data_IF_876247511800
#
_entry.id   IF_876247511800
#
_cell.length_a   1.000
_cell.length_b   1.000
_cell.length_c   1.000
_cell.angle_alpha   90.00
_cell.angle_beta   90.00
_cell.angle_gamma   90.00
#
_symmetry.space_group_name_H-M   'P 1'
#
loop_
_entity.id
_entity.type
_entity.pdbx_description
1 polymer ?
#
# COMPACT_ATOMS: atom_id res chain seq x y z
N UNK A 1 -32.72 14.25 -4.72
CA UNK A 1 -32.06 13.05 -4.74
C UNK A 1 -31.34 12.65 -4.77
N UNK A 2 -30.11 11.83 -3.84
CA UNK A 2 -28.91 11.21 -4.36
C UNK A 2 -29.22 9.80 -4.90
N UNK A 3 -29.13 9.34 -5.67
CA UNK A 3 -28.89 8.03 -6.48
C UNK A 3 -27.72 7.05 -6.74
N UNK A 4 -27.75 5.94 -6.53
CA UNK A 4 -26.75 5.04 -6.98
C UNK A 4 -27.37 4.10 -7.69
N UNK A 5 -27.58 4.09 -8.86
CA UNK A 5 -27.99 2.95 -10.38
C UNK A 5 -29.46 3.83 -9.89
N UNK A 6 -30.71 2.79 -9.63
CA UNK A 6 -31.97 2.84 -9.01
C UNK A 6 -32.30 3.47 -7.81
N UNK A 7 -31.50 3.30 -6.82
CA UNK A 7 -31.59 3.34 -5.57
C UNK A 7 -31.30 4.60 -4.60
N UNK A 8 -32.33 5.30 -4.11
CA UNK A 8 -32.21 6.57 -3.75
C UNK A 8 -31.32 6.39 -2.19
N UNK A 9 -30.23 6.65 -2.24
CA UNK A 9 -29.16 6.74 -0.78
C UNK A 9 -28.58 8.02 0.05
N UNK A 10 -29.03 8.97 -0.77
CA UNK A 10 -28.90 10.30 0.43
C UNK A 10 -30.18 11.40 -0.21
N UNK A 11 -30.61 11.97 0.24
CA UNK A 11 -31.14 13.04 0.86
C UNK A 11 -30.67 14.56 0.89
N UNK A 12 -30.44 15.39 -0.54
CA UNK A 12 -29.19 16.82 -0.23
C UNK A 12 -30.48 17.71 -0.26
N UNK A 13 -30.24 18.40 0.55
CA UNK A 13 -30.85 19.70 0.46
C UNK A 13 -29.85 21.15 0.26
N UNK A 14 -30.09 22.46 -0.19
CA UNK A 14 -29.03 23.16 -0.96
C UNK A 14 -29.89 24.59 -0.67
N UNK A 15 -29.05 25.44 0.27
CA UNK A 15 -29.77 26.93 0.10
C UNK A 15 -28.94 27.50 -0.06
N UNK A 16 -29.04 29.34 -0.19
CA UNK A 16 -27.69 30.50 -0.53
C UNK A 16 -28.28 31.26 0.26
N UNK A 17 -27.80 32.02 1.18
CA UNK A 17 -27.95 33.16 1.88
C UNK A 17 -27.14 34.22 1.50
N UNK A 18 -27.87 35.51 0.99
CA UNK A 18 -26.97 36.50 0.67
C UNK A 18 -26.31 36.91 2.19
N UNK A 19 -24.57 37.10 1.68
CA UNK A 19 -23.65 37.46 2.70
C UNK A 19 -23.42 38.86 2.91
N UNK A 20 -23.67 39.85 4.06
CA UNK A 20 -23.53 41.42 4.23
C UNK A 20 -22.49 42.06 3.26
N UNK A 21 -21.82 41.50 2.66
CA UNK A 21 -21.19 42.15 1.59
C UNK A 21 -21.61 41.59 -0.10
N UNK A 22 -21.56 42.65 -0.52
CA UNK A 22 -22.55 43.06 -1.86
C UNK A 22 -21.79 42.00 -2.59
N UNK A 23 -22.36 40.90 -3.26
CA UNK A 23 -21.86 40.00 -4.23
C UNK A 23 -21.54 38.67 -3.27
N UNK A 24 -21.45 38.57 -2.39
CA UNK A 24 -20.94 37.47 -1.24
C UNK A 24 -22.02 36.38 -1.17
N UNK A 25 -22.49 35.55 -1.24
CA UNK A 25 -22.97 34.26 -1.27
C UNK A 25 -22.57 33.38 -0.18
N UNK A 26 -23.35 32.61 0.99
CA UNK A 26 -22.92 31.26 1.71
C UNK A 26 -24.11 30.51 0.86
N UNK A 27 -23.32 29.51 0.94
CA UNK A 27 -24.34 28.12 0.56
C UNK A 27 -23.99 27.14 1.44
N UNK A 28 -25.29 27.00 1.99
CA UNK A 28 -25.21 25.88 2.92
C UNK A 28 -25.86 24.62 2.00
N UNK A 29 -24.76 23.45 2.54
CA UNK A 29 -25.56 21.89 2.20
C UNK A 29 -25.96 21.23 3.25
N UNK A 30 -26.72 20.45 3.30
CA UNK A 30 -27.41 19.26 4.16
C UNK A 30 -27.59 18.50 3.37
N UNK A 31 -26.66 17.02 3.75
CA UNK A 31 -26.59 15.66 3.34
C UNK A 31 -27.16 14.72 4.62
N UNK A 32 -28.27 14.20 4.04
CA UNK A 32 -28.93 12.63 5.06
C UNK A 32 -28.85 11.80 4.35
N UNK A 33 -27.90 10.89 4.80
CA UNK A 33 -27.66 9.85 3.94
C UNK A 33 -28.54 8.60 4.55
N UNK A 34 -29.77 7.86 3.73
CA UNK A 34 -30.73 7.56 3.45
C UNK A 34 -30.78 5.79 3.80
N UNK A 35 -29.72 5.38 4.88
CA UNK A 35 -29.43 3.93 5.08
C UNK A 35 -30.60 2.98 6.37
N UNK A 36 -30.84 1.80 5.13
CA UNK A 36 -31.49 0.93 5.91
C UNK A 36 -30.80 0.77 7.58
N UNK A 37 -31.37 0.37 8.61
CA UNK A 37 -30.52 -0.13 9.80
C UNK A 37 -30.16 -1.66 9.96
N UNK A 38 -30.88 -2.17 8.78
CA UNK A 38 -30.26 -3.82 8.22
C UNK A 38 -29.34 -3.40 7.56
N UNK A 39 -28.84 -2.65 6.61
CA UNK A 39 -27.87 -3.04 5.46
C UNK A 39 -26.17 -1.93 6.78
N UNK A 40 -26.77 -0.95 7.26
CA UNK A 40 -25.72 -0.85 8.63
C UNK A 40 -25.25 -2.37 9.05
N UNK A 41 -25.98 -2.82 9.78
CA UNK A 41 -25.39 -4.06 10.47
C UNK A 41 -24.92 -5.25 9.29
N UNK A 42 -25.24 -5.33 8.29
CA UNK A 42 -25.01 -6.06 7.01
C UNK A 42 -23.44 -5.56 7.27
N UNK A 43 -23.43 -3.93 6.68
CA UNK A 43 -21.68 -3.48 6.65
C UNK A 43 -20.79 -3.79 7.90
N UNK A 44 -21.81 -3.93 8.85
CA UNK A 44 -21.01 -4.25 10.23
C UNK A 44 -19.89 -5.49 10.31
N UNK A 45 -21.08 -6.35 10.21
CA UNK A 45 -20.47 -7.71 9.96
C UNK A 45 -19.97 -8.06 8.72
N UNK A 46 -19.95 -7.56 7.73
CA UNK A 46 -19.42 -7.66 6.53
C UNK A 46 -17.81 -7.25 7.16
N UNK A 47 -17.56 -6.24 7.53
CA UNK A 47 -16.10 -5.06 7.91
C UNK A 47 -15.60 -5.98 9.25
N UNK A 48 -16.29 -6.71 9.89
CA UNK A 48 -15.91 -7.70 11.38
C UNK A 48 -15.24 -8.86 10.69
N UNK A 49 -15.90 -9.56 10.13
CA UNK A 49 -15.73 -10.78 9.30
C UNK A 49 -14.21 -10.42 8.57
N UNK A 50 -13.90 -9.29 7.42
CA UNK A 50 -13.29 -9.02 7.12
C UNK A 50 -11.56 -8.96 7.44
N UNK A 51 -12.05 -8.14 9.09
CA UNK A 51 -10.97 -7.60 9.71
C UNK A 51 -10.70 -8.60 10.35
N UNK A 52 -11.44 -9.75 10.59
CA UNK A 52 -10.72 -11.25 11.43
C UNK A 52 -10.35 -12.02 10.32
N UNK A 53 -10.45 -12.07 8.93
CA UNK A 53 -9.72 -12.37 7.89
C UNK A 53 -8.84 -11.88 7.77
N UNK A 54 -8.34 -10.62 7.48
CA UNK A 54 -7.37 -9.50 7.80
C UNK A 54 -6.14 -10.08 8.93
N UNK A 55 -6.48 -10.48 10.08
CA UNK A 55 -5.73 -10.46 10.73
C UNK A 55 -5.12 -12.28 10.90
N UNK A 56 -5.74 -12.89 10.42
CA UNK A 56 -5.71 -14.29 10.44
C UNK A 56 -4.76 -14.78 9.25
N UNK A 57 -4.90 -13.64 8.11
CA UNK A 57 -3.89 -14.20 7.28
C UNK A 57 -2.31 -13.31 8.19
N UNK A 58 -2.73 -12.10 8.15
CA UNK A 58 -1.28 -11.58 8.90
C UNK A 58 -0.27 -12.72 9.96
N UNK A 59 -1.26 -13.42 10.49
CA UNK A 59 -0.78 -14.57 11.89
C UNK A 59 -0.29 -15.68 10.93
N UNK A 60 -0.98 -16.57 9.42
CA UNK A 60 -0.47 -17.34 9.03
C UNK A 60 0.78 -17.02 7.69
N UNK A 61 0.58 -15.83 7.41
CA UNK A 61 1.58 -15.60 5.96
C UNK A 61 2.82 -14.80 6.62
N UNK A 62 2.66 -14.23 7.84
CA UNK A 62 3.95 -13.41 8.39
C UNK A 62 4.54 -14.36 9.81
N UNK A 63 3.43 -13.52 10.74
CA UNK A 63 4.06 -14.34 12.61
C UNK A 63 4.08 -15.56 12.61
N UNK A 64 3.89 -16.00 11.74
CA UNK A 64 4.63 -17.51 11.76
C UNK A 64 5.57 -18.07 12.02
N UNK A 65 6.09 -17.56 10.40
CA UNK A 65 7.65 -17.57 10.26
C UNK A 65 8.68 -16.63 11.24
N UNK A 66 8.33 -15.93 12.36
CA UNK A 66 9.13 -15.67 13.35
C UNK A 66 9.12 -16.68 14.15
N UNK A 67 8.21 -17.13 14.12
CA UNK A 67 8.12 -18.50 15.96
C UNK A 67 8.99 -19.29 15.37
N UNK A 68 9.27 -19.94 14.20
CA UNK A 68 10.14 -20.77 13.96
C UNK A 68 11.67 -20.17 13.50
N UNK A 69 11.70 -18.56 13.15
CA UNK A 69 12.75 -18.31 13.31
C UNK A 69 13.32 -17.97 14.50
N UNK A 70 12.78 -17.78 15.76
CA UNK A 70 13.51 -17.46 17.15
C UNK A 70 13.82 -19.19 17.15
N UNK A 71 12.80 -20.64 16.93
CA UNK A 71 13.75 -21.30 17.55
C UNK A 71 14.76 -21.74 16.96
N UNK A 72 15.02 -21.43 15.46
CA UNK A 72 15.89 -21.80 14.89
C UNK A 72 17.70 -20.98 15.63
N UNK A 73 16.93 -19.98 15.94
CA UNK A 73 18.16 -19.24 16.39
C UNK A 73 18.94 -19.60 17.49
N UNK A 74 17.71 -19.98 18.63
CA UNK A 74 17.97 -20.55 20.04
C UNK A 74 18.82 -21.72 20.07
N UNK A 75 18.27 -22.76 18.90
CA UNK A 75 18.95 -23.87 18.17
C UNK A 75 20.13 -24.06 18.19
N UNK A 76 20.05 -23.62 17.45
CA UNK A 76 21.62 -23.29 15.52
C UNK A 76 22.94 -22.20 16.43
N UNK A 77 22.16 -20.81 17.17
CA UNK A 77 22.64 -19.56 16.25
C UNK A 77 23.24 -18.96 15.01
N UNK A 78 23.61 -18.30 15.18
CA UNK A 78 24.52 -17.20 13.92
C UNK A 78 25.63 -17.67 14.17
N UNK A 79 26.86 -18.38 12.63
CA UNK A 79 27.36 -18.82 12.30
C UNK A 79 28.92 -17.58 12.48
N UNK A 80 29.84 -17.53 13.42
CA UNK A 80 30.99 -16.57 13.65
C UNK A 80 30.95 -16.10 15.07
N UNK A 81 30.67 -16.81 16.21
CA UNK A 81 31.09 -16.32 17.50
C UNK A 81 30.90 -17.71 18.22
N UNK A 82 31.76 -17.59 19.26
CA UNK A 82 31.65 -18.87 19.81
C UNK A 82 30.55 -18.92 21.01
N UNK A 83 29.81 -20.07 20.72
CA UNK A 83 28.84 -20.20 21.00
C UNK A 83 27.78 -19.54 22.58
N UNK A 84 28.38 -18.96 23.50
CA UNK A 84 27.64 -18.50 24.35
C UNK A 84 27.75 -17.09 25.05
N UNK A 85 28.34 -16.15 24.01
CA UNK A 85 28.05 -14.73 23.98
C UNK A 85 26.96 -13.61 23.65
N UNK A 86 26.18 -14.69 22.69
CA UNK A 86 25.54 -13.56 21.59
C UNK A 86 24.38 -13.44 21.96
N UNK A 87 23.91 -11.89 22.47
CA UNK A 87 22.09 -11.76 22.39
C UNK A 87 21.98 -11.32 20.93
N UNK A 88 20.49 -11.87 20.53
CA UNK A 88 19.84 -11.56 19.46
C UNK A 88 18.97 -10.79 19.46
N UNK A 89 18.58 -9.49 18.64
CA UNK A 89 17.96 -8.48 18.44
C UNK A 89 17.38 -8.71 17.44
N UNK A 90 15.93 -9.29 17.34
CA UNK A 90 15.32 -9.09 16.37
C UNK A 90 14.17 -8.09 15.52
N UNK A 91 14.46 -7.03 14.79
CA UNK A 91 13.75 -6.07 14.12
C UNK A 91 12.57 -6.93 13.05
N UNK A 92 11.34 -6.79 13.54
CA UNK A 92 10.10 -7.27 12.74
C UNK A 92 10.26 -6.19 12.16
N UNK A 93 9.40 -6.19 10.64
CA UNK A 93 8.65 -5.53 9.25
C UNK A 93 7.75 -5.33 9.58
N UNK A 94 7.00 -4.41 8.61
CA UNK A 94 5.59 -4.76 8.01
C UNK A 94 5.15 -5.31 6.99
N UNK A 95 4.35 -6.24 7.78
CA UNK A 95 3.35 -7.19 6.92
C UNK A 95 2.37 -6.57 5.75
N UNK A 96 2.61 -5.00 5.86
CA UNK A 96 1.80 -4.59 4.84
C UNK A 96 0.84 -4.76 3.40
N UNK A 97 2.73 -4.49 3.11
CA UNK A 97 2.46 -5.26 1.07
C UNK A 97 2.11 -6.65 1.35
N UNK A 98 1.49 -7.86 1.73
CA UNK A 98 1.16 -8.71 1.86
C UNK A 98 -0.31 -8.74 1.76
N UNK A 99 -0.73 -8.05 3.05
CA UNK A 99 -2.07 -8.19 2.74
C UNK A 99 -2.67 -7.43 1.60
N UNK A 100 -2.27 -6.12 1.57
CA UNK A 100 -2.51 -5.27 0.37
C UNK A 100 -2.26 -6.20 -1.33
N UNK A 101 -1.30 -7.33 -1.43
CA UNK A 101 -1.63 -7.75 -2.55
C UNK A 101 -2.17 -9.17 -2.49
N UNK A 102 -2.98 -9.37 -1.54
CA UNK A 102 -3.84 -10.42 -1.25
C UNK A 102 -5.70 -10.44 -2.04
N UNK A 103 -5.69 -11.22 -3.18
CA UNK A 103 -6.66 -10.94 -3.93
C UNK A 103 -7.77 -10.53 -3.81
N UNK A 104 -8.11 -11.78 -2.61
CA UNK A 104 -9.75 -11.46 -1.77
C UNK A 104 -9.82 -10.23 -1.38
N UNK A 105 -8.57 -9.87 -0.75
CA UNK A 105 -8.77 -8.50 0.61
C UNK A 105 -8.99 -7.20 -0.17
N UNK A 106 -7.79 -7.47 -1.79
CA UNK A 106 -8.14 -6.10 -2.43
C UNK A 106 -9.55 -5.98 -2.96
N UNK A 107 -10.36 -6.99 -3.42
CA UNK A 107 -11.47 -6.91 -4.11
C UNK A 107 -12.76 -7.18 -3.01
N UNK A 108 -12.23 -7.04 -1.83
CA UNK A 108 -13.73 -6.95 -0.61
C UNK A 108 -13.43 -5.93 -0.68
N UNK A 109 -12.34 -5.09 -0.28
CA UNK A 109 -12.29 -4.17 0.00
C UNK A 109 -12.84 -3.05 -1.31
N UNK A 110 -12.63 -3.04 -2.12
CA UNK A 110 -13.04 -2.29 -3.24
C UNK A 110 -14.50 -2.20 -3.36
N UNK A 111 -15.39 -3.76 -3.42
CA UNK A 111 -16.76 -4.08 -3.05
C UNK A 111 -17.00 -2.86 -2.10
N UNK A 112 -16.70 -3.14 -0.62
CA UNK A 112 -16.82 -2.04 0.74
C UNK A 112 -16.83 -0.84 -0.24
N UNK A 113 -15.95 -0.26 -0.66
CA UNK A 113 -15.97 1.09 -1.27
C UNK A 113 -16.81 1.50 -2.42
N UNK A 114 -17.28 0.67 -3.43
CA UNK A 114 -18.71 0.99 -4.36
C UNK A 114 -20.05 1.09 -3.20
N UNK A 115 -20.32 0.14 -2.34
CA UNK A 115 -21.40 0.07 -1.42
C UNK A 115 -21.61 1.08 -0.50
N UNK A 116 -20.43 2.14 -0.35
CA UNK A 116 -20.56 3.48 0.66
C UNK A 116 -20.61 4.27 -0.25
N UNK A 117 -20.81 4.66 -1.49
CA UNK A 117 -20.09 5.51 -2.50
C UNK A 117 -21.19 6.81 -2.04
N UNK A 118 -22.31 6.25 -1.02
CA UNK A 118 -22.93 7.95 -0.42
C UNK A 118 -22.55 8.79 0.55
N UNK A 119 -21.28 7.75 0.80
CA UNK A 119 -20.28 8.39 2.52
C UNK A 119 -18.98 9.09 1.39
N UNK A 120 -18.76 8.85 -0.23
CA UNK A 120 -17.52 9.22 -0.72
C UNK A 120 -18.33 10.73 -1.17
N UNK A 121 -19.27 11.07 -1.33
CA UNK A 121 -20.11 12.17 -1.48
C UNK A 121 -20.25 13.34 -0.04
N UNK A 122 -20.18 12.30 0.74
CA UNK A 122 -19.70 13.32 2.33
C UNK A 122 -18.42 13.47 2.49
N UNK A 123 -17.67 12.81 2.24
CA UNK A 123 -16.07 13.00 2.11
C UNK A 123 -15.66 14.35 1.49
N UNK A 124 -16.13 14.13 0.18
CA UNK A 124 -16.18 15.54 -1.16
C UNK A 124 -16.31 16.83 -0.79
N UNK A 125 -17.81 16.66 0.13
CA UNK A 125 -18.30 18.18 0.53
C UNK A 125 -17.74 18.40 1.75
N UNK A 126 -17.10 17.51 2.75
CA UNK A 126 -16.13 18.20 3.62
C UNK A 126 -14.96 18.30 2.96
N UNK A 127 -14.02 17.74 2.17
CA UNK A 127 -12.63 18.49 1.65
C UNK A 127 -12.80 19.87 1.05
N UNK A 128 -14.18 20.33 0.40
CA UNK A 128 -14.09 21.65 -0.09
C UNK A 128 -14.57 22.46 1.06
N UNK A 129 -14.79 22.10 2.46
CA UNK A 129 -14.79 23.14 3.50
C UNK A 129 -13.07 23.40 3.97
N UNK A 130 -12.12 24.73 3.69
CA UNK A 130 -10.96 24.85 4.22
C UNK A 130 -11.43 25.61 5.23
N UNK A 131 -12.24 26.26 5.45
CA UNK A 131 -12.61 27.29 6.74
C UNK A 131 -12.66 26.36 7.79
N UNK A 132 -13.18 25.16 8.31
CA UNK A 132 -12.64 24.05 8.90
C UNK A 132 -11.71 23.13 8.28
N UNK A 133 -10.86 23.28 9.28
CA UNK A 133 -9.47 22.97 8.65
C UNK A 133 -9.82 20.93 9.08
N UNK A 134 -10.45 20.75 9.93
CA UNK A 134 -10.66 19.49 10.90
C UNK A 134 -11.95 18.89 10.11
N UNK A 135 -12.41 19.76 9.43
CA UNK A 135 -13.38 18.60 8.38
C UNK A 135 -12.81 18.65 6.89
N UNK A 136 -11.67 19.58 6.53
CA UNK A 136 -11.21 19.01 5.41
C UNK A 136 -9.95 17.70 5.94
N UNK A 137 -9.37 17.42 7.22
CA UNK A 137 -8.54 16.83 6.85
C UNK A 137 -9.04 15.24 7.62
N UNK A 138 -10.39 15.51 8.25
CA UNK A 138 -11.32 13.86 8.16
C UNK A 138 -11.69 13.93 6.98
N UNK A 139 -12.04 14.16 6.06
CA UNK A 139 -12.61 14.23 4.70
C UNK A 139 -11.25 13.64 4.02
N UNK A 140 -9.89 13.96 4.02
CA UNK A 140 -8.68 13.50 3.63
C UNK A 140 -8.43 12.17 3.95
N UNK A 141 -8.68 12.16 5.06
CA UNK A 141 -8.32 10.54 5.62
C UNK A 141 -9.31 9.93 5.06
N UNK A 142 -10.89 10.18 5.42
CA UNK A 142 -11.38 9.31 4.89
C UNK A 142 -11.69 8.94 3.26
N UNK A 143 -11.52 9.76 3.20
CA UNK A 143 -11.41 9.60 1.26
C UNK A 143 -9.88 8.99 0.66
N UNK A 144 -9.20 8.70 1.51
CA UNK A 144 -8.23 7.89 1.24
C UNK A 144 -8.17 6.66 0.99
N UNK A 145 -9.45 6.31 1.59
CA UNK A 145 -9.89 4.51 1.45
C UNK A 145 -10.07 4.26 -0.41
N UNK A 146 -9.92 4.98 -1.06
CA UNK A 146 -9.80 5.46 -2.49
C UNK A 146 -8.69 4.04 -2.63
N UNK A 147 -7.41 4.32 -1.80
CA UNK A 147 -6.22 3.63 -2.27
C UNK A 147 -6.73 2.29 -2.71
N UNK A 148 -7.51 1.88 -1.89
CA UNK A 148 -7.80 0.08 -2.08
C UNK A 148 -8.17 -0.20 -3.63
N UNK A 149 -8.93 0.71 -4.37
CA UNK A 149 -9.24 0.74 -6.13
C UNK A 149 -7.75 0.44 -6.63
N UNK A 150 -6.66 1.15 -6.07
CA UNK A 150 -5.54 1.22 -6.79
C UNK A 150 -4.35 -0.32 -6.48
N UNK A 151 -4.78 -0.68 -5.35
CA UNK A 151 -3.87 -1.72 -4.88
C UNK A 151 -4.59 -3.36 -5.78
N UNK A 152 -6.01 -3.33 -5.66
CA UNK A 152 -6.58 -3.89 -6.37
C UNK A 152 -6.25 -3.90 -7.69
N UNK A 153 -5.29 -2.76 -8.51
CA UNK A 153 -5.46 -2.53 -10.02
C UNK A 153 -3.96 -2.95 -9.85
N UNK A 154 -2.71 -2.77 -9.26
CA UNK A 154 -1.69 -3.51 -8.96
C UNK A 154 -1.99 -4.59 -9.05
N UNK A 155 -2.49 -5.50 -7.90
CA UNK A 155 -2.38 -6.85 -7.66
C UNK A 155 -3.33 -7.74 -9.72
N UNK A 156 -4.36 -7.19 -9.80
CA UNK A 156 -4.24 -7.34 -11.19
C UNK A 156 -3.70 -7.24 -12.45
N UNK A 157 -3.38 -6.27 -12.91
CA UNK A 157 -1.72 -5.78 -13.53
C UNK A 157 -0.90 -6.58 -13.12
N UNK A 158 -0.39 -6.81 -12.15
CA UNK A 158 0.66 -7.75 -11.60
C UNK A 158 0.41 -8.90 -12.74
N UNK A 159 -0.30 -9.77 -12.69
CA UNK A 159 -0.53 -10.77 -13.35
C UNK A 159 -0.72 -10.44 -14.70
N UNK A 160 -0.75 -9.52 -15.63
CA UNK A 160 -1.37 -9.39 -16.39
C UNK A 160 0.44 -8.50 -17.22
N UNK A 161 1.02 -7.85 -16.57
CA UNK A 161 2.43 -7.77 -16.76
C UNK A 161 3.38 -9.09 -16.84
N UNK A 162 2.81 -10.01 -15.63
CA UNK A 162 3.84 -11.60 -15.65
C UNK A 162 3.08 -12.05 -17.00
N UNK A 163 2.18 -12.38 -17.63
CA UNK A 163 1.76 -12.41 -18.88
C UNK A 163 2.80 -12.29 -20.20
N UNK A 164 2.55 -10.63 -19.85
CA UNK A 164 3.39 -10.09 -20.76
C UNK A 164 4.68 -10.08 -20.96
N UNK A 165 5.56 -10.07 -19.93
CA UNK A 165 6.77 -10.11 -19.46
C UNK A 165 6.96 -9.12 -19.18
N UNK A 166 6.66 -7.72 -18.91
CA UNK A 166 6.55 -6.54 -18.78
C UNK A 166 7.30 -5.81 -17.77
N UNK A 167 7.63 -6.57 -16.71
CA UNK A 167 8.22 -6.67 -15.15
C UNK A 167 9.24 -5.39 -15.61
N UNK A 168 10.51 -5.36 -16.23
CA UNK A 168 11.09 -4.66 -16.60
C UNK A 168 11.10 -2.91 -16.67
N UNK A 169 9.92 -2.54 -17.23
CA UNK A 169 8.91 -1.34 -17.02
C UNK A 169 8.69 -0.86 -16.28
N UNK A 170 8.26 -1.57 -15.22
CA UNK A 170 7.34 -1.06 -13.83
C UNK A 170 8.69 -1.15 -12.45
N UNK A 171 8.60 -0.45 -11.61
CA UNK A 171 9.31 -0.07 -10.47
C UNK A 171 8.39 -0.78 -9.61
N UNK A 172 8.76 -1.62 -8.28
CA UNK A 172 8.05 -1.93 -7.28
C UNK A 172 7.74 -0.50 -6.52
N UNK A 173 6.26 -0.41 -5.87
CA UNK A 173 5.67 0.83 -4.97
C UNK A 173 6.15 0.08 -3.77
N UNK A 174 6.51 1.20 -2.56
CA UNK A 174 6.17 0.88 -1.56
C UNK A 174 4.59 1.31 -0.64
N UNK A 175 4.02 0.05 0.18
CA UNK A 175 2.57 0.69 0.46
C UNK A 175 2.67 2.09 1.30
N UNK A 176 3.77 2.65 1.59
CA UNK A 176 3.68 3.88 2.65
C UNK A 176 3.44 4.82 1.31
N UNK A 177 4.14 4.99 -0.11
CA UNK A 177 4.06 5.89 -0.53
C UNK A 177 2.98 6.00 -1.14
N UNK A 178 2.06 4.92 -1.56
CA UNK A 178 0.97 4.79 -2.22
C UNK A 178 -0.11 5.47 -1.04
N UNK A 179 0.08 5.21 0.06
CA UNK A 179 -0.99 6.00 0.87
C UNK A 179 -0.69 6.89 0.98
N UNK A 180 0.60 8.03 1.14
CA UNK A 180 1.30 9.59 1.18
C UNK A 180 0.16 10.08 -0.04
N UNK A 181 0.31 9.29 -1.14
CA UNK A 181 -0.24 9.91 -1.84
C UNK A 181 -1.75 9.86 -2.68
N UNK A 182 -2.72 8.64 -1.57
CA UNK A 182 -3.57 8.67 -1.70
C UNK A 182 -3.96 9.79 -0.77
N UNK A 183 -3.44 10.35 0.47
CA UNK A 183 -3.87 11.35 1.16
C UNK A 183 -4.28 12.28 0.24
N UNK A 184 -3.03 12.56 -0.60
CA UNK A 184 -2.32 13.98 -1.62
C UNK A 184 -3.75 14.19 -2.24
N UNK A 185 -4.05 12.76 -3.10
CA UNK A 185 -4.87 12.94 -4.42
C UNK A 185 -6.17 13.14 -4.06
N UNK A 186 -7.27 12.39 -2.33
CA UNK A 186 -8.12 12.33 -2.03
C UNK A 186 -8.43 13.57 -1.28
N UNK A 187 -7.32 14.54 -0.47
CA UNK A 187 -7.42 16.08 -0.34
C UNK A 187 -7.34 16.98 -1.12
N UNK A 188 -5.91 17.38 -0.54
CA UNK A 188 -5.48 18.81 -1.54
C UNK A 188 -5.94 18.54 -3.49
N UNK A 189 -5.83 17.58 -4.16
CA UNK A 189 -6.04 17.56 -5.54
C UNK A 189 -7.69 17.18 -5.15
N UNK A 190 -7.98 16.45 -4.64
CA UNK A 190 -9.64 16.96 -5.02
C UNK A 190 -10.26 18.77 -4.80
N UNK A 191 -9.47 18.65 -3.44
CA UNK A 191 -10.21 20.24 -3.38
C UNK A 191 -9.67 20.97 -4.89
N UNK A 192 -8.55 21.11 -4.97
CA UNK A 192 -8.05 21.64 -6.26
C UNK A 192 -9.06 21.72 -7.50
N UNK A 193 -9.36 20.39 -7.43
CA UNK A 193 -10.38 19.66 -8.56
C UNK A 193 -11.81 20.41 -8.64
N UNK A 194 -11.96 20.48 -7.52
CA UNK A 194 -13.80 21.25 -7.49
C UNK A 194 -13.49 22.62 -7.36
N UNK A 195 -12.91 23.68 -7.43
CA UNK A 195 -12.41 24.70 -7.20
C UNK A 195 -11.43 25.46 -8.63
N UNK A 196 -11.64 24.56 -9.93
CA UNK A 196 -11.07 24.48 -10.81
C UNK A 196 -12.62 23.79 -11.95
N UNK A 197 -12.08 24.75 -13.31
CA UNK A 197 -13.26 24.53 -14.24
C UNK A 197 -13.56 22.46 -14.61
N UNK A 198 -12.67 22.20 -14.07
CA UNK A 198 -12.13 20.67 -14.22
C UNK A 198 -13.90 19.93 -13.22
N UNK A 199 -14.24 20.43 -12.24
CA UNK A 199 -15.57 19.75 -11.77
C UNK A 199 -16.76 19.83 -12.72
N UNK A 200 -16.51 20.40 -13.81
CA UNK A 200 -18.23 20.26 -14.61
C UNK A 200 -17.56 19.04 -15.51
N UNK A 201 -16.45 18.13 -14.95
CA UNK A 201 -16.68 16.60 -16.11
C UNK A 201 -17.44 16.42 -15.22
N UNK A 202 -17.10 16.43 -13.65
CA UNK A 202 -17.89 15.60 -12.85
C UNK A 202 -19.25 15.96 -12.59
N UNK A 203 -19.77 17.14 -12.96
CA UNK A 203 -21.06 17.54 -12.95
C UNK A 203 -22.02 16.88 -13.90
N UNK A 204 -21.10 17.13 -15.10
CA UNK A 204 -21.75 16.43 -16.23
C UNK A 204 -22.05 14.76 -16.03
N UNK A 205 -21.01 14.01 -15.31
CA UNK A 205 -20.68 12.59 -15.75
C UNK A 205 -22.29 12.60 -14.43
N UNK A 206 -22.23 13.12 -13.61
CA UNK A 206 -23.70 12.91 -12.66
C UNK A 206 -25.21 13.13 -13.12
N UNK A 207 -25.13 13.83 -14.22
CA UNK A 207 -26.39 14.36 -14.83
C UNK A 207 -26.49 12.79 -16.35
N UNK A 208 -25.49 12.08 -16.71
CA UNK A 208 -25.87 11.73 -17.65
C UNK A 208 -26.76 10.47 -17.39
N UNK A 209 -27.07 9.80 -16.44
CA UNK A 209 -28.28 8.89 -15.85
C UNK A 209 -29.74 9.08 -15.49
N UNK A 210 -29.99 10.43 -14.84
CA UNK A 210 -31.07 10.66 -14.31
C UNK A 210 -31.89 11.27 -15.22
N UNK A 211 -33.11 10.50 -15.06
CA UNK A 211 -34.61 10.66 -15.75
C UNK A 211 -35.14 12.04 -15.45
N UNK A 212 -34.75 12.54 -14.18
CA UNK A 212 -35.44 13.97 -13.54
C UNK A 212 -34.07 14.78 -13.79
N UNK A 213 -33.32 14.96 -14.59
CA UNK A 213 -32.16 15.99 -14.62
C UNK A 213 -32.19 17.69 -13.86
N UNK A 214 -32.24 17.58 -13.22
CA UNK A 214 -32.00 18.82 -11.90
C UNK A 214 -32.64 18.14 -10.33
N UNK A 215 -33.77 17.64 -10.37
CA UNK A 215 -33.91 16.42 -9.12
C UNK A 215 -32.94 15.90 -8.25
N UNK A 216 -32.04 15.17 -9.14
CA UNK A 216 -31.54 13.83 -9.03
C UNK A 216 -30.58 14.28 -9.54
N UNK A 217 -29.49 13.20 -8.74
CA UNK A 217 -27.95 13.63 -8.71
C UNK A 217 -27.48 11.86 -9.02
N UNK A 218 -26.95 11.24 -10.00
CA UNK A 218 -26.56 9.78 -10.15
C UNK A 218 -25.23 9.77 -9.26
N UNK A 219 -24.99 9.08 -8.53
CA UNK A 219 -22.94 9.43 -7.81
C UNK A 219 -22.35 8.12 -8.74
N UNK A 220 -22.88 7.04 -8.72
CA UNK A 220 -22.46 5.45 -9.80
C UNK A 220 -21.34 6.04 -11.16
N UNK A 221 -21.60 6.64 -11.79
CA UNK A 221 -20.85 6.73 -12.73
C UNK A 221 -19.45 7.81 -12.86
N UNK A 222 -19.73 8.45 -11.60
CA UNK A 222 -18.68 9.63 -10.95
C UNK A 222 -17.88 9.03 -10.07
N UNK A 223 -18.63 8.09 -9.03
CA UNK A 223 -17.72 6.84 -8.45
C UNK A 223 -16.64 6.06 -9.27
N UNK A 224 -17.63 5.72 -9.94
CA UNK A 224 -16.52 4.75 -11.54
C UNK A 224 -15.53 5.22 -12.13
N UNK A 225 -15.44 6.48 -12.00
CA UNK A 225 -14.91 7.24 -12.99
C UNK A 225 -13.58 8.18 -11.47
N UNK A 226 -14.04 7.86 -10.42
CA UNK A 226 -13.02 8.07 -9.77
C UNK A 226 -12.19 6.96 -9.15
N UNK A 227 -12.95 5.99 -8.94
CA UNK A 227 -11.99 4.90 -8.84
C UNK A 227 -11.30 4.50 -10.18
N UNK A 228 -11.47 4.81 -11.38
CA UNK A 228 -10.43 4.39 -12.84
C UNK A 228 -9.10 5.58 -12.13
N UNK A 229 -9.75 7.11 -11.92
CA UNK A 229 -8.44 7.47 -11.65
C UNK A 229 -7.55 7.15 -10.51
N UNK A 230 -8.08 6.82 -9.46
CA UNK A 230 -7.39 6.23 -8.46
C UNK A 230 -6.72 4.79 -9.13
N UNK A 231 -7.02 3.76 -10.01
CA UNK A 231 -6.36 2.49 -10.21
C UNK A 231 -5.77 2.97 -11.37
N UNK A 232 -5.17 3.86 -11.89
CA UNK A 232 -4.45 4.44 -12.96
C UNK A 232 -3.10 5.17 -12.03
N UNK A 233 -3.23 5.58 -10.96
CA UNK A 233 -1.93 6.28 -10.38
C UNK A 233 -1.24 4.96 -10.28
N UNK A 234 -1.02 4.08 -9.44
CA UNK A 234 0.28 3.06 -9.08
C UNK A 234 0.62 3.21 -10.77
N UNK A 235 -0.07 2.82 -11.57
CA UNK A 235 0.92 2.29 -12.71
C UNK A 235 1.51 3.31 -13.50
N UNK A 236 0.89 4.71 -13.71
CA UNK A 236 1.56 6.03 -13.63
C UNK A 236 2.92 6.34 -12.93
N UNK A 237 3.08 6.04 -11.55
CA UNK A 237 3.69 6.38 -10.59
C UNK A 237 4.97 5.22 -10.68
N UNK A 238 4.57 3.33 -10.64
CA UNK A 238 5.20 2.82 -10.94
C UNK A 238 6.27 3.37 -12.65
N UNK A 239 5.38 3.53 -13.37
CA UNK A 239 6.47 3.66 -14.87
C UNK A 239 7.56 4.71 -14.40
N UNK A 240 7.02 6.15 -13.99
CA UNK A 240 7.36 6.73 -13.75
C UNK A 240 8.71 6.96 -12.99
N UNK A 241 8.80 6.23 -11.67
CA UNK A 241 10.05 5.77 -10.91
C UNK A 241 10.89 5.29 -11.81
N UNK A 242 10.29 4.14 -12.97
CA UNK A 242 11.36 3.41 -13.63
C UNK A 242 12.04 4.25 -14.58
N UNK A 243 11.44 5.27 -15.04
CA UNK A 243 12.10 6.17 -15.90
C UNK A 243 12.99 6.70 -15.36
N UNK A 244 12.80 7.39 -13.62
CA UNK A 244 13.30 8.36 -12.96
C UNK A 244 14.92 7.03 -13.01
N UNK A 245 14.30 6.04 -12.26
CA UNK A 245 15.57 4.91 -11.85
C UNK A 245 16.74 4.84 -13.13
N UNK A 246 16.00 4.35 -14.16
CA UNK A 246 16.93 4.43 -15.67
C UNK A 246 17.81 5.25 -16.40
N UNK A 247 17.36 7.08 -15.55
CA UNK A 247 17.94 7.68 -15.70
C UNK A 247 18.69 8.31 -14.94
N UNK A 248 19.13 7.57 -13.64
CA UNK A 248 19.68 7.93 -12.40
C UNK A 248 21.01 6.73 -12.72
N UNK A 249 20.44 5.50 -13.19
CA UNK A 249 21.55 4.50 -13.38
C UNK A 249 22.24 4.74 -14.34
N UNK A 250 22.16 5.72 -15.40
CA UNK A 250 22.58 5.97 -16.71
C UNK A 250 23.59 6.94 -15.90
N UNK A 251 23.11 8.41 -15.07
CA UNK A 251 23.95 9.25 -14.92
C UNK A 251 24.99 8.46 -14.36
N UNK A 252 24.90 7.67 -13.21
CA UNK A 252 26.09 6.64 -12.07
C UNK A 252 26.15 5.49 -12.20
N UNK A 253 26.63 5.32 -13.64
CA UNK A 253 27.35 4.35 -14.42
C UNK A 253 28.70 3.72 -13.16
N UNK A 254 28.76 4.20 -12.49
CA UNK A 254 29.85 3.50 -11.21
C UNK A 254 28.81 1.84 -10.33
N UNK A 255 29.66 1.03 -10.83
CA UNK A 255 28.77 -0.07 -10.21
C UNK A 255 28.04 0.06 -8.92
N UNK A 256 27.03 0.16 -8.77
CA UNK A 256 26.23 -0.25 -7.38
C UNK A 256 26.26 -1.47 -6.40
N UNK A 257 27.71 -1.09 -5.55
CA UNK A 257 28.23 -2.26 -4.39
C UNK A 257 26.86 -3.22 -4.32
N UNK A 258 26.88 -4.62 -4.34
CA UNK A 258 26.23 -5.37 -3.77
C UNK A 258 25.76 -4.95 -2.46
N UNK A 259 26.79 -4.81 -1.57
CA UNK A 259 26.50 -3.65 0.17
C UNK A 259 25.24 -2.76 0.25
N UNK A 260 24.82 -2.02 -1.15
CA UNK A 260 23.75 -1.07 -1.27
C UNK A 260 22.14 -2.15 -0.64
N UNK A 261 22.26 -3.59 -0.62
CA UNK A 261 20.91 -4.14 -0.63
C UNK A 261 21.04 -4.87 0.92
N UNK A 262 22.08 -4.54 1.23
CA UNK A 262 22.10 -5.26 2.76
C UNK A 262 22.19 -4.25 3.94
N UNK A 263 21.93 -2.73 3.78
CA UNK A 263 21.75 -1.99 4.48
C UNK A 263 20.18 -1.56 4.83
N UNK A 264 19.98 -1.12 6.13
CA UNK A 264 18.33 -0.66 6.31
C UNK A 264 18.22 0.66 5.90
N UNK A 265 19.30 1.70 5.05
CA UNK A 265 18.78 2.69 4.19
C UNK A 265 17.95 2.30 2.97
N UNK A 266 18.11 0.89 2.72
CA UNK A 266 17.41 0.60 1.46
C UNK A 266 15.84 -0.26 1.84
N UNK A 267 15.49 0.12 2.68
CA UNK A 267 14.03 0.02 2.95
C UNK A 267 13.25 1.16 2.77
N UNK A 268 12.21 0.94 3.33
CA UNK A 268 10.89 1.79 2.78
C UNK A 268 11.30 3.21 3.59
N UNK A 269 11.04 4.30 3.01
CA UNK A 269 11.27 5.53 3.38
C UNK A 269 10.71 5.77 5.23
N UNK A 270 9.74 5.75 5.50
CA UNK A 270 9.25 5.08 6.70
C UNK A 270 10.12 4.27 7.76
N UNK A 271 10.75 3.60 7.67
CA UNK A 271 11.62 2.96 8.17
C UNK A 271 13.27 3.99 8.77
N UNK A 272 13.73 4.35 7.52
CA UNK A 272 14.67 5.55 7.07
C UNK A 272 14.08 6.75 8.18
N UNK A 273 13.03 7.48 8.12
CA UNK A 273 12.34 8.50 9.64
C UNK A 273 12.07 7.56 10.49
N UNK A 274 12.24 6.59 11.30
CA UNK A 274 12.49 5.53 12.56
C UNK A 274 13.70 5.66 12.43
N UNK A 275 14.64 5.42 12.19
CA UNK A 275 16.18 5.18 11.80
C UNK A 275 16.82 6.61 12.29
N UNK A 276 16.49 8.01 11.45
CA UNK A 276 17.18 8.67 11.74
C UNK A 276 16.74 9.44 13.17
N UNK A 277 15.95 8.85 13.68
CA UNK A 277 15.09 9.87 15.09
C UNK A 277 15.57 8.66 15.89
N UNK A 278 15.23 7.69 15.56
CA UNK A 278 15.52 6.40 17.16
C UNK A 278 16.55 5.81 17.26
N UNK A 279 17.27 5.49 16.32
CA UNK A 279 18.57 4.73 16.20
C UNK A 279 19.73 5.13 15.51
N UNK A 280 20.20 6.40 16.56
CA UNK A 280 21.52 6.89 16.17
C UNK A 280 22.63 6.21 16.33
N UNK A 281 23.23 5.65 14.99
CA UNK A 281 24.40 4.81 14.87
C UNK A 281 24.76 3.51 16.16
N UNK A 282 24.45 2.31 15.25
CA UNK A 282 25.35 1.02 15.80
C UNK A 282 25.46 0.19 14.29
N UNK A 283 26.46 0.66 14.01
CA UNK A 283 27.67 0.11 12.74
C UNK A 283 27.67 -0.83 13.28
N UNK A 284 26.93 -1.95 12.39
CA UNK A 284 27.51 -3.21 12.28
C UNK A 284 28.99 -3.51 11.81
N UNK A 285 29.61 -4.48 12.53
CA UNK A 285 31.02 -4.68 11.73
C UNK A 285 31.12 -5.43 10.76
N UNK A 286 29.83 -6.18 10.32
CA UNK A 286 29.40 -7.04 8.90
C UNK A 286 28.08 -7.15 8.96
N UNK A 287 27.84 -7.11 7.62
CA UNK A 287 26.49 -6.78 7.03
C UNK A 287 25.88 -8.20 5.50
N UNK A 288 24.86 -8.90 6.15
CA UNK A 288 24.59 -9.76 5.29
C UNK A 288 23.37 -9.87 4.67
N UNK A 289 22.99 -10.34 3.36
CA UNK A 289 21.45 -10.53 3.04
C UNK A 289 21.21 -9.41 2.11
N UNK A 290 20.04 -9.39 1.51
CA UNK A 290 19.59 -8.72 0.24
C UNK A 290 19.75 -9.18 -1.11
N UNK A 291 20.37 -10.36 -1.07
CA UNK A 291 20.92 -11.26 -2.62
C UNK A 291 19.49 -11.05 -3.62
N UNK A 292 18.07 -11.24 -2.53
CA UNK A 292 17.19 -11.30 -3.15
C UNK A 292 16.81 -10.14 -3.82
N UNK A 293 17.26 -9.14 -3.67
CA UNK A 293 17.37 -7.54 -3.84
C UNK A 293 17.89 -7.32 -5.31
N UNK A 294 19.41 -8.01 -4.94
CA UNK A 294 20.24 -7.68 -6.17
C UNK A 294 19.69 -8.61 -7.15
N UNK A 295 18.90 -10.21 -7.15
CA UNK A 295 18.31 -10.67 -8.01
C UNK A 295 17.58 -10.01 -8.83
N UNK A 296 16.67 -9.44 -7.80
CA UNK A 296 15.53 -9.08 -8.19
C UNK A 296 16.05 -7.06 -9.60
N UNK A 297 16.95 -6.81 -9.12
CA UNK A 297 17.49 -6.01 -10.13
C UNK A 297 17.77 -6.09 -11.23
N UNK A 298 18.69 -7.86 -11.49
CA UNK A 298 19.51 -8.27 -12.57
C UNK A 298 18.37 -8.67 -13.51
N UNK A 299 17.62 -9.55 -12.47
CA UNK A 299 16.44 -10.52 -13.67
C UNK A 299 15.41 -9.79 -13.08
N UNK A 300 14.52 -8.77 -13.17
CA UNK A 300 12.79 -8.59 -12.87
C UNK A 300 11.93 -9.20 -13.07
N UNK A 301 12.37 -10.49 -13.77
CA UNK A 301 11.18 -12.10 -13.60
C UNK A 301 11.06 -12.63 -12.48
N UNK A 302 11.88 -12.62 -11.63
CA UNK A 302 11.94 -13.30 -10.47
C UNK A 302 11.05 -13.04 -9.68
N UNK A 303 10.52 -11.74 -9.65
CA UNK A 303 9.60 -10.79 -8.49
C UNK A 303 8.02 -11.05 -8.71
N UNK A 304 7.32 -11.71 -7.61
CA UNK A 304 5.99 -12.21 -8.17
C UNK A 304 5.48 -12.07 -8.15
N UNK A 305 5.41 -10.36 -7.84
CA UNK A 305 4.26 -9.20 -7.61
C UNK A 305 5.06 -7.74 -7.78
N UNK A 306 5.06 -7.46 -9.26
CA UNK A 306 6.41 -6.41 -10.04
C UNK A 306 6.25 -5.11 -9.39
N UNK A 307 4.57 -4.88 -9.03
CA UNK A 307 4.48 -3.70 -8.67
C UNK A 307 4.44 -3.51 -6.91
N UNK A 308 4.82 -4.62 -6.47
CA UNK A 308 4.62 -4.53 -4.82
C UNK A 308 6.13 -4.91 -4.39
N UNK A 309 6.43 -3.70 -3.27
CA UNK A 309 7.99 -3.65 -2.78
C UNK A 309 7.58 -4.53 -1.59
N UNK A 310 8.53 -5.82 -1.85
CA UNK A 310 8.41 -7.27 -0.54
C UNK A 310 9.07 -6.22 0.63
N UNK A 311 10.21 -5.09 0.39
CA UNK A 311 10.86 -4.41 1.32
C UNK A 311 10.87 -4.14 2.81
N UNK A 312 9.76 -3.69 2.79
CA UNK A 312 8.79 -3.47 4.27
C UNK A 312 8.71 -4.55 5.05
N UNK A 313 8.86 -6.06 4.63
CA UNK A 313 8.12 -7.00 5.40
C UNK A 313 9.62 -7.43 6.00
N UNK A 314 10.46 -7.39 5.42
CA UNK A 314 12.24 -7.60 5.49
C UNK A 314 12.28 -7.66 7.64
N UNK A 315 13.11 -8.77 7.97
CA UNK A 315 13.20 -9.10 9.16
C UNK A 315 15.00 -9.04 9.19
N UNK A 316 15.18 -7.72 10.46
CA UNK A 316 16.49 -7.68 10.42
C UNK A 316 17.51 -8.22 11.92
N UNK A 317 18.25 -9.06 11.61
CA UNK A 317 18.78 -9.77 12.94
C UNK A 317 19.84 -9.25 13.40
N UNK A 318 20.06 -8.85 14.60
CA UNK A 318 21.18 -8.18 14.57
C UNK A 318 21.58 -8.81 16.11
N UNK A 319 23.19 -9.18 15.82
CA UNK A 319 23.85 -9.89 16.81
C UNK A 319 24.35 -8.98 17.26
N UNK A 320 24.26 -9.00 18.77
CA UNK A 320 24.98 -8.72 20.35
C UNK A 320 25.47 -9.33 20.81
N UNK A 321 27.24 -8.53 20.75
CA UNK A 321 28.05 -9.37 21.76
C UNK A 321 27.92 -9.17 23.24
N UNK A 322 27.43 -9.75 24.36
CA UNK A 322 27.03 -9.48 25.53
C UNK A 322 28.06 -9.52 26.34
N UNK A 323 29.47 -9.41 25.96
CA UNK A 323 30.80 -9.00 26.72
C UNK A 323 30.95 -7.27 26.64
N UNK A 324 30.84 -6.91 25.06
CA UNK A 324 31.38 -5.65 24.44
C UNK A 324 29.74 -4.72 24.28
N UNK A 325 28.20 -5.28 24.47
CA UNK A 325 27.71 -4.66 23.61
C UNK A 325 27.75 -4.39 22.03
N UNK A 326 28.33 -4.74 21.73
CA UNK A 326 28.63 -4.27 20.33
C UNK A 326 28.00 -4.70 19.17
N UNK A 327 27.09 -4.60 18.55
CA UNK A 327 26.45 -5.46 17.03
C UNK A 327 27.87 -5.62 16.11
N UNK A 328 27.87 -6.94 16.30
CA UNK A 328 28.80 -7.89 15.36
C UNK A 328 28.61 -8.20 13.77
N UNK A 329 26.96 -8.66 13.82
CA UNK A 329 26.75 -8.92 12.53
C UNK A 329 25.47 -8.24 12.30
N UNK A 330 24.82 -8.31 11.30
CA UNK A 330 23.44 -7.72 10.65
C UNK A 330 23.37 -8.60 9.64
N UNK A 331 22.04 -9.75 9.79
CA UNK A 331 21.49 -10.25 9.04
C UNK A 331 20.07 -9.32 8.35
N UNK A 332 19.83 -9.29 7.04
CA UNK A 332 18.30 -9.40 6.51
C UNK A 332 17.87 -10.19 5.65
N UNK A 333 16.80 -10.97 6.24
CA UNK A 333 15.75 -11.85 6.29
C UNK A 333 14.86 -11.33 5.49
N UNK A 334 14.36 -11.88 4.14
CA UNK A 334 13.72 -11.40 2.88
C UNK A 334 12.56 -12.73 3.38
N UNK A 335 11.26 -12.80 3.27
CA UNK A 335 10.72 -13.65 3.01
C UNK A 335 10.47 -14.04 1.28
N UNK A 336 10.33 -15.38 1.39
CA UNK A 336 10.43 -16.18 -0.04
C UNK A 336 9.28 -15.98 -0.68
N UNK A 337 8.39 -15.17 -0.22
CA UNK A 337 6.54 -15.03 -0.95
C UNK A 337 6.38 -14.10 -1.82
N UNK A 338 7.40 -13.63 -1.73
CA UNK A 338 7.84 -12.29 -2.87
C UNK A 338 8.32 -13.03 -4.25
N UNK A 339 8.95 -13.98 -3.94
CA UNK A 339 10.21 -14.81 -5.00
C UNK A 339 8.98 -15.64 -5.70
N UNK A 340 9.44 -15.30 -6.92
CA UNK A 340 8.69 -16.89 -7.92
C UNK A 340 9.97 -17.49 -8.41
N UNK A 341 9.46 -19.09 -8.26
CA UNK A 341 10.41 -20.00 -8.33
C UNK A 341 10.54 -20.35 -9.84
N UNK A 342 9.36 -20.12 -10.79
CA UNK A 342 9.34 -20.27 -12.10
C UNK A 342 9.36 -21.39 -12.53
N UNK A 343 8.08 -22.11 -11.45
CA UNK A 343 7.96 -23.82 -11.85
C UNK A 343 7.94 -24.13 -12.75
N UNK A 344 7.20 -23.49 -13.71
CA UNK A 344 7.00 -24.00 -15.05
C UNK A 344 8.14 -24.09 -16.26
N UNK A 345 9.41 -22.88 -16.19
CA UNK A 345 10.20 -21.92 -17.20
C UNK A 345 11.27 -22.81 -16.75
N UNK A 346 12.07 -23.62 -17.51
CA UNK A 346 13.05 -24.93 -17.21
C UNK A 346 14.24 -23.85 -17.48
N UNK A 347 13.94 -22.47 -17.87
CA UNK A 347 15.19 -21.67 -18.18
C UNK A 347 15.63 -20.53 -17.06
N UNK A 348 14.46 -20.66 -16.18
CA UNK A 348 14.82 -19.79 -15.10
C UNK A 348 13.98 -20.56 -13.53
N UNK A 349 14.49 -21.67 -13.55
CA UNK A 349 13.82 -22.41 -12.51
C UNK A 349 14.73 -22.07 -11.21
N UNK A 350 14.47 -21.77 -10.15
CA UNK A 350 15.33 -22.25 -9.45
C UNK A 350 15.15 -23.43 -8.70
N UNK A 351 15.76 -24.16 -8.41
CA UNK A 351 15.60 -25.62 -7.51
C UNK A 351 15.87 -24.85 -6.23
N UNK A 352 14.64 -25.69 -5.89
CA UNK A 352 14.65 -25.46 -4.30
C UNK A 352 15.32 -27.55 -3.48
N UNK A 353 15.72 -26.93 -2.22
CA UNK A 353 16.77 -28.23 -2.06
C UNK A 353 15.22 -28.54 -1.60
N UNK A 354 15.25 -30.27 -1.92
CA UNK A 354 13.85 -31.10 -1.24
C UNK A 354 14.95 -31.73 0.10
N UNK A 355 16.37 -31.97 0.35
CA UNK A 355 16.82 -32.22 1.47
C UNK A 355 16.88 -31.69 3.05
N UNK A 356 16.47 -32.51 4.13
CA UNK A 356 16.68 -31.29 5.29
C UNK A 356 17.69 -31.17 5.43
N UNK A 357 18.38 -29.82 5.38
CA UNK A 357 19.61 -29.66 5.81
C UNK A 357 19.56 -29.25 7.14
N UNK A 358 19.88 -30.79 8.13
CA UNK A 358 20.19 -30.76 9.37
C UNK A 358 20.95 -29.74 10.05
N UNK A 359 21.99 -29.54 9.19
CA UNK A 359 23.26 -28.96 9.90
C UNK A 359 23.57 -27.17 9.70
N UNK A 360 22.80 -26.37 8.72
CA UNK A 360 22.97 -25.19 8.43
C UNK A 360 22.16 -24.80 8.36
N UNK A 361 22.14 -22.93 8.76
CA UNK A 361 20.98 -22.00 9.59
C UNK A 361 19.94 -22.23 8.30
N UNK A 362 18.48 -21.89 8.54
CA UNK A 362 17.87 -22.38 8.53
C UNK A 362 17.25 -21.20 6.86
N UNK A 363 17.21 -21.70 5.81
CA UNK A 363 15.99 -20.97 4.86
C UNK A 363 14.68 -21.07 5.40
N UNK A 364 13.82 -19.38 5.64
CA UNK A 364 12.69 -19.64 6.01
C UNK A 364 12.06 -18.80 4.40
#
# INVERSE_FOLDING_TARGET
HVLVGSFVTAESCLWIDPFPTAGAFSVYHVLQVVQTTIWSWVKFAYRLLLSGFIFVEIWRLYFRHYGLLLSNLKVYGLQGVESGSALYDIQVGDPTWMILSHPYICVAMTIDIICNSSYSVVTLFRISQLQDLWQFVLGSFCGSNLVWASYTTMRFAAVVIKRFRWEAYFEPLDASMMTLSSAFYAGPMSYMITHTPLVMVFQFLVQVLPTKKMEAIEVSVGMSMFLLIFASVPLLQAAVARTIFKRQKRKHRKTIPATRFDTTRYNDWKYLFFYVWFDPTLQAASKFGGTLYQLFDQEPQYRKFPLFSSRGSDCFVRQVDIQNGRIVGQYRLSLLHGLDFHAKDSSLRIATCTDPHLAKAICV
#
